data_IF_462330416633
#
_entry.id   IF_462330416633
#
_cell.length_a   1.000
_cell.length_b   1.000
_cell.length_c   1.000
_cell.angle_alpha   90.00
_cell.angle_beta   90.00
_cell.angle_gamma   90.00
#
_symmetry.space_group_name_H-M   'P 1'
#
loop_
_entity.id
_entity.type
_entity.pdbx_description
1 polymer ?
#
# COMPACT_ATOMS: atom_id res chain seq x y z
N UNK A 1 -1.21 14.73 -10.12
CA UNK A 1 -0.69 14.03 -10.35
C UNK A 1 0.23 14.21 -12.06
N UNK A 2 1.30 14.47 -11.75
CA UNK A 2 2.24 15.08 -12.53
C UNK A 2 2.97 14.19 -13.60
N UNK A 3 2.30 13.39 -14.48
CA UNK A 3 2.62 12.47 -15.42
C UNK A 3 4.36 13.29 -16.17
N UNK A 4 5.49 12.87 -15.94
CA UNK A 4 6.56 12.59 -16.19
C UNK A 4 6.33 12.02 -17.08
N UNK A 5 6.59 12.54 -18.13
CA UNK A 5 6.87 12.28 -19.45
C UNK A 5 7.83 12.00 -19.81
N UNK A 6 9.03 10.74 -20.44
CA UNK A 6 10.84 10.43 -20.38
C UNK A 6 10.91 11.51 -21.76
N UNK A 7 11.51 12.34 -21.54
CA UNK A 7 12.59 13.26 -22.05
C UNK A 7 13.30 12.05 -23.00
N UNK A 8 12.64 11.54 -24.05
CA UNK A 8 13.40 11.17 -25.31
C UNK A 8 14.66 11.88 -25.75
N UNK A 9 15.66 11.70 -24.86
CA UNK A 9 17.06 12.34 -25.36
C UNK A 9 17.42 12.24 -27.06
N UNK A 10 17.16 13.23 -27.74
CA UNK A 10 17.26 12.82 -29.29
C UNK A 10 18.76 12.98 -28.98
N UNK A 11 19.20 11.53 -29.25
CA UNK A 11 20.46 11.42 -29.99
C UNK A 11 20.87 11.91 -31.05
N UNK A 12 21.57 12.82 -31.11
CA UNK A 12 22.41 13.74 -32.30
C UNK A 12 22.72 12.73 -32.91
N UNK A 13 21.57 12.45 -34.19
CA UNK A 13 22.00 12.03 -35.62
C UNK A 13 23.30 12.62 -36.01
N UNK A 14 24.59 12.19 -35.89
CA UNK A 14 25.72 12.42 -35.95
C UNK A 14 25.64 13.00 -37.41
N UNK A 15 25.13 13.87 -38.62
CA UNK A 15 25.40 14.45 -39.71
C UNK A 15 26.22 13.73 -40.52
N UNK A 16 26.44 12.15 -40.94
CA UNK A 16 27.50 11.59 -41.75
C UNK A 16 28.04 13.02 -42.54
N UNK A 17 29.05 13.49 -41.94
CA UNK A 17 29.50 14.80 -42.64
C UNK A 17 29.60 14.34 -43.77
N UNK A 18 29.56 14.67 -44.70
CA UNK A 18 29.81 14.55 -46.20
C UNK A 18 31.19 14.54 -46.52
N UNK A 19 32.24 14.03 -46.24
CA UNK A 19 33.95 14.21 -45.92
C UNK A 19 34.10 14.91 -47.24
N UNK A 20 34.65 16.01 -46.71
CA UNK A 20 35.02 17.60 -48.00
C UNK A 20 35.86 16.49 -48.92
N UNK A 21 35.88 16.41 -49.79
CA UNK A 21 36.80 15.84 -50.62
C UNK A 21 38.47 16.24 -51.00
N UNK A 22 39.32 15.84 -50.07
CA UNK A 22 40.39 15.97 -49.63
C UNK A 22 41.49 16.76 -51.00
N UNK A 23 41.82 18.39 -50.78
CA UNK A 23 42.32 18.63 -51.82
C UNK A 23 43.75 17.67 -52.55
N UNK A 24 44.24 17.04 -51.48
CA UNK A 24 45.01 16.22 -52.44
C UNK A 24 44.67 15.24 -52.90
N UNK A 25 43.36 15.00 -52.67
CA UNK A 25 43.22 13.55 -53.59
C UNK A 25 42.63 14.58 -55.05
N UNK A 26 41.99 15.57 -54.97
CA UNK A 26 41.78 16.32 -56.23
C UNK A 26 43.14 16.27 -56.84
N UNK A 27 44.39 17.09 -56.12
CA UNK A 27 45.61 17.00 -56.91
C UNK A 27 46.16 15.86 -57.62
N UNK A 28 45.65 14.80 -56.98
CA UNK A 28 46.01 13.50 -57.28
C UNK A 28 45.19 13.01 -59.01
N UNK A 29 44.28 13.52 -58.53
CA UNK A 29 43.26 13.27 -59.98
C UNK A 29 43.38 14.15 -61.17
N UNK A 30 44.18 15.17 -60.98
CA UNK A 30 44.37 16.23 -61.76
C UNK A 30 45.71 16.10 -62.32
N UNK A 31 46.80 15.37 -61.66
CA UNK A 31 47.98 15.54 -62.57
C UNK A 31 47.33 13.57 -63.50
N UNK A 32 46.57 12.95 -62.78
CA UNK A 32 46.28 11.62 -63.44
C UNK A 32 45.85 11.46 -65.25
N UNK A 33 44.91 12.78 -65.49
CA UNK A 33 43.98 13.57 -66.01
C UNK A 33 45.61 14.57 -67.09
N UNK A 34 46.30 15.51 -66.41
CA UNK A 34 47.43 16.02 -67.22
C UNK A 34 47.94 15.23 -67.62
N UNK A 35 48.44 13.61 -67.24
CA UNK A 35 48.83 13.06 -68.01
C UNK A 35 48.37 11.84 -68.59
N UNK A 36 47.21 12.11 -68.82
CA UNK A 36 46.79 11.39 -69.97
C UNK A 36 46.65 12.71 -71.10
N UNK A 37 45.85 13.41 -71.27
CA UNK A 37 45.98 14.54 -72.10
C UNK A 37 47.38 14.85 -72.77
N UNK A 38 48.58 14.72 -71.87
CA UNK A 38 49.90 14.97 -72.75
C UNK A 38 50.08 13.77 -73.59
N UNK A 39 49.65 12.96 -73.29
CA UNK A 39 50.12 11.29 -74.23
C UNK A 39 49.56 11.58 -75.10
N UNK A 40 47.99 11.78 -75.06
CA UNK A 40 46.96 11.87 -76.06
C UNK A 40 47.54 13.35 -76.96
N UNK A 41 47.99 14.08 -76.52
CA UNK A 41 48.31 15.60 -77.66
C UNK A 41 49.73 14.68 -78.25
N UNK A 42 50.31 13.78 -78.01
CA UNK A 42 52.08 13.63 -78.08
C UNK A 42 51.45 12.49 -79.25
N UNK A 43 50.94 11.73 -79.10
CA UNK A 43 50.18 10.97 -80.30
C UNK A 43 49.83 11.44 -81.43
N UNK A 44 48.60 12.24 -81.27
CA UNK A 44 48.07 13.08 -82.32
C UNK A 44 49.12 13.50 -83.28
N UNK A 45 50.04 14.23 -82.24
CA UNK A 45 51.31 15.05 -83.23
C UNK A 45 51.86 13.72 -83.96
N UNK A 46 52.10 13.03 -84.15
CA UNK A 46 52.98 12.33 -84.67
C UNK A 46 54.64 12.01 -84.66
N UNK A 47 55.06 12.93 -83.55
CA UNK A 47 56.55 12.73 -83.71
C UNK A 47 56.43 12.02 -82.53
N UNK A 48 57.79 11.35 -83.05
CA UNK A 48 58.07 9.86 -82.03
C UNK A 48 59.16 10.50 -80.55
N UNK A 49 59.55 12.14 -81.09
CA UNK A 49 60.37 12.53 -79.75
C UNK A 49 59.40 12.84 -78.80
N UNK A 50 58.32 13.52 -79.21
CA UNK A 50 57.39 13.86 -78.22
C UNK A 50 56.42 13.05 -77.74
N UNK A 51 56.27 11.62 -78.31
CA UNK A 51 55.70 10.14 -77.37
C UNK A 51 56.67 10.16 -76.56
N UNK A 52 58.24 9.63 -76.73
CA UNK A 52 58.92 9.13 -75.63
C UNK A 52 59.20 10.38 -74.23
N UNK A 53 59.09 11.42 -74.73
CA UNK A 53 58.84 12.54 -73.48
C UNK A 53 57.59 12.03 -72.89
N UNK A 54 57.02 12.43 -73.33
CA UNK A 54 55.21 12.24 -73.02
C UNK A 54 54.94 11.40 -72.04
N UNK A 55 55.63 9.99 -72.54
CA UNK A 55 55.63 8.47 -71.77
C UNK A 55 56.35 8.65 -70.65
N UNK A 56 57.81 9.43 -70.64
CA UNK A 56 58.06 9.62 -69.50
C UNK A 56 58.22 10.47 -68.54
N UNK A 57 57.24 11.63 -68.57
CA UNK A 57 56.65 12.59 -67.77
C UNK A 57 55.50 11.73 -67.48
N UNK A 58 54.51 10.79 -68.34
CA UNK A 58 53.35 10.55 -67.43
C UNK A 58 53.68 9.59 -66.89
N UNK A 59 54.76 8.67 -66.66
CA UNK A 59 54.81 7.67 -65.28
C UNK A 59 55.33 8.00 -64.22
N UNK A 60 56.14 9.76 -64.46
CA UNK A 60 56.23 10.54 -63.52
C UNK A 60 55.08 11.02 -62.86
N UNK A 61 54.51 11.78 -63.41
CA UNK A 61 52.94 12.12 -62.82
C UNK A 61 52.29 11.15 -62.37
N UNK A 62 52.28 9.71 -62.77
CA UNK A 62 51.55 8.51 -62.34
C UNK A 62 52.04 8.39 -61.30
N UNK A 63 53.54 8.27 -60.82
CA UNK A 63 54.21 7.51 -59.64
C UNK A 63 53.82 8.91 -58.79
N UNK A 64 53.70 9.63 -59.23
CA UNK A 64 53.37 11.22 -57.93
C UNK A 64 52.20 11.08 -57.44
N UNK A 65 51.07 10.78 -58.34
CA UNK A 65 50.05 10.48 -58.07
C UNK A 65 49.83 9.20 -56.82
N UNK A 66 50.42 8.23 -57.50
CA UNK A 66 50.05 6.96 -56.47
C UNK A 66 50.69 7.62 -54.98
N UNK A 67 52.06 7.99 -54.98
CA UNK A 67 52.20 8.42 -53.51
C UNK A 67 51.63 8.99 -53.22
N UNK A 68 51.00 10.12 -53.55
CA UNK A 68 49.95 11.10 -52.87
C UNK A 68 48.86 10.21 -52.33
N UNK A 69 48.21 9.47 -52.71
CA UNK A 69 46.85 8.37 -52.90
C UNK A 69 47.06 7.98 -51.56
N UNK A 70 48.72 6.79 -51.66
CA UNK A 70 49.00 6.28 -50.64
C UNK A 70 49.26 6.55 -49.27
N UNK A 71 49.66 7.88 -49.36
CA UNK A 71 49.77 8.48 -47.85
C UNK A 71 48.52 8.67 -47.33
N UNK A 72 47.74 9.61 -48.05
CA UNK A 72 46.63 9.94 -47.54
C UNK A 72 45.56 8.60 -47.37
N UNK A 73 45.37 7.41 -48.03
CA UNK A 73 45.27 6.82 -47.36
C UNK A 73 45.43 5.89 -46.23
N UNK A 74 46.64 5.82 -45.96
CA UNK A 74 47.56 5.80 -44.40
C UNK A 74 47.33 6.42 -43.47
N UNK A 75 47.17 7.94 -43.56
CA UNK A 75 46.92 8.80 -42.87
C UNK A 75 45.06 8.68 -42.13
N UNK A 76 44.40 8.34 -43.28
CA UNK A 76 42.85 8.20 -43.56
C UNK A 76 42.84 6.60 -42.85
N UNK A 77 43.72 5.61 -42.49
CA UNK A 77 43.52 4.27 -41.47
C UNK A 77 43.82 5.06 -39.70
N UNK A 78 44.58 5.76 -40.34
CA UNK A 78 45.34 5.66 -38.75
C UNK A 78 44.40 7.03 -37.99
N UNK A 79 43.44 7.50 -38.96
CA UNK A 79 43.06 8.42 -38.05
C UNK A 79 41.09 7.75 -37.75
N UNK A 80 41.46 6.96 -38.62
CA UNK A 80 39.51 6.30 -38.48
C UNK A 80 40.00 4.96 -37.39
N UNK A 81 40.91 4.99 -37.24
CA UNK A 81 41.91 3.73 -36.20
C UNK A 81 41.68 4.79 -34.66
N UNK A 82 42.47 5.89 -34.74
CA UNK A 82 42.25 6.62 -33.64
C UNK A 82 40.26 7.27 -32.95
N UNK A 83 39.56 7.72 -33.99
CA UNK A 83 38.50 7.82 -33.80
C UNK A 83 37.48 6.78 -33.26
N UNK A 84 37.81 5.71 -33.69
CA UNK A 84 37.10 4.37 -33.29
C UNK A 84 37.43 3.79 -31.84
N UNK A 85 38.87 4.34 -31.51
CA UNK A 85 39.50 4.47 -30.02
C UNK A 85 38.85 4.85 -29.04
N UNK A 86 38.64 6.19 -29.61
CA UNK A 86 38.50 7.53 -29.06
C UNK A 86 36.75 7.10 -28.48
N UNK A 87 36.16 6.67 -29.75
CA UNK A 87 34.27 6.60 -29.41
C UNK A 87 34.03 5.09 -28.36
N UNK A 88 35.06 4.28 -28.46
CA UNK A 88 35.04 3.16 -27.61
C UNK A 88 35.88 3.44 -26.30
N UNK A 89 36.40 4.43 -25.54
CA UNK A 89 36.38 5.09 -24.82
C UNK A 89 35.67 5.74 -23.92
N UNK A 90 34.73 6.51 -25.08
CA UNK A 90 33.76 7.26 -24.62
C UNK A 90 32.40 6.63 -23.93
N UNK A 91 32.34 5.11 -25.04
CA UNK A 91 31.27 4.51 -24.62
C UNK A 91 31.62 3.61 -22.96
N UNK A 92 32.74 3.53 -23.13
CA UNK A 92 33.37 2.96 -21.98
C UNK A 92 32.88 3.69 -20.83
N UNK A 93 33.30 5.02 -20.85
CA UNK A 93 32.57 5.87 -19.89
C UNK A 93 31.69 6.58 -19.30
N UNK A 94 30.73 6.65 -20.54
CA UNK A 94 29.45 6.33 -20.00
C UNK A 94 28.51 5.09 -19.91
N UNK A 95 29.38 3.98 -19.86
CA UNK A 95 28.54 2.60 -19.20
C UNK A 95 29.11 2.77 -18.19
N UNK A 96 30.68 3.04 -17.61
CA UNK A 96 30.84 2.88 -16.42
C UNK A 96 29.89 3.76 -15.21
N UNK A 97 29.58 4.77 -16.02
CA UNK A 97 28.63 5.92 -14.98
C UNK A 97 27.55 5.61 -15.06
N UNK A 98 26.69 4.99 -15.86
CA UNK A 98 25.37 4.39 -16.04
C UNK A 98 24.95 3.06 -15.15
N UNK A 99 26.48 2.19 -14.99
CA UNK A 99 26.17 1.11 -14.31
C UNK A 99 26.62 1.70 -12.77
N UNK A 100 27.64 2.38 -12.39
CA UNK A 100 27.61 3.15 -11.12
C UNK A 100 25.78 3.92 -10.69
N UNK A 101 25.69 4.69 -11.19
CA UNK A 101 23.97 5.03 -11.21
C UNK A 101 22.63 4.03 -11.17
N UNK A 102 22.71 3.27 -12.17
CA UNK A 102 22.26 2.05 -11.62
C UNK A 102 22.24 0.82 -10.77
N UNK A 103 23.48 1.03 -9.88
CA UNK A 103 23.58 0.06 -8.86
C UNK A 103 23.28 1.58 -7.27
N UNK A 104 23.85 2.38 -7.65
CA UNK A 104 23.24 3.44 -6.78
C UNK A 104 21.66 3.27 -6.61
N UNK A 105 20.66 3.30 -7.52
CA UNK A 105 19.92 3.41 -7.47
C UNK A 105 18.69 1.89 -7.23
N UNK A 106 19.43 1.20 -7.71
CA UNK A 106 19.20 -1.05 -7.33
C UNK A 106 19.31 -0.43 -5.22
N UNK A 107 20.06 0.38 -4.77
CA UNK A 107 21.07 -0.31 -3.37
C UNK A 107 20.14 0.60 -2.74
N UNK A 108 19.09 1.89 -3.37
CA UNK A 108 18.26 2.96 -2.91
C UNK A 108 16.78 1.92 -2.89
N UNK A 109 16.43 2.01 -3.52
CA UNK A 109 15.49 0.63 -4.14
C UNK A 109 15.18 -0.34 -2.83
N UNK A 110 16.37 -1.30 -2.70
CA UNK A 110 16.43 -2.36 -1.75
C UNK A 110 15.79 -1.55 -0.16
N UNK A 111 16.79 -0.39 0.18
CA UNK A 111 16.63 0.12 1.10
C UNK A 111 15.25 0.60 1.56
N UNK A 112 14.33 1.32 0.42
CA UNK A 112 13.31 1.49 0.70
C UNK A 112 12.30 0.48 1.05
N UNK A 113 12.09 -0.90 0.32
CA UNK A 113 11.98 -2.03 0.45
C UNK A 113 12.04 -2.51 1.64
N UNK A 114 13.24 -3.08 2.11
CA UNK A 114 13.24 -3.39 3.72
C UNK A 114 12.70 -3.08 4.64
N UNK A 115 12.78 -1.51 4.25
CA UNK A 115 12.03 -0.13 5.52
C UNK A 115 10.53 -0.16 5.50
N UNK A 116 10.39 -0.52 4.04
CA UNK A 116 8.60 -0.77 4.45
C UNK A 116 8.13 -2.32 4.86
N UNK A 117 8.89 -3.42 4.64
CA UNK A 117 8.94 -4.50 4.98
C UNK A 117 8.96 -4.27 6.93
N UNK A 118 10.05 -3.59 7.04
CA UNK A 118 9.68 -3.71 8.26
C UNK A 118 8.41 -2.90 9.24
N UNK A 119 8.18 -1.53 8.87
CA UNK A 119 6.99 -0.75 9.00
C UNK A 119 5.59 -2.46 8.65
N UNK A 120 5.68 -3.01 7.75
CA UNK A 120 4.46 -3.86 7.96
C UNK A 120 4.50 -4.88 8.48
N UNK A 121 5.55 -5.61 8.74
CA UNK A 121 5.81 -6.56 10.00
C UNK A 121 5.28 -5.72 11.17
N UNK A 122 5.81 -4.81 11.89
CA UNK A 122 5.34 -3.84 12.86
C UNK A 122 3.96 -3.86 12.80
N UNK A 123 2.79 -3.75 11.47
CA UNK A 123 1.56 -3.20 11.37
C UNK A 123 0.48 -4.11 11.65
N UNK A 124 1.70 -5.75 10.90
CA UNK A 124 0.84 -7.36 10.90
C UNK A 124 0.73 -7.46 12.99
N UNK A 125 1.82 -7.15 13.42
CA UNK A 125 1.94 -7.28 15.04
C UNK A 125 0.86 -6.82 15.53
N UNK A 126 1.16 -5.12 15.35
CA UNK A 126 -0.06 -4.38 16.14
C UNK A 126 -1.60 -4.96 15.76
N UNK A 127 -1.68 -4.92 14.60
CA UNK A 127 -2.40 -5.52 14.20
C UNK A 127 -3.61 -6.98 15.05
N UNK A 128 -2.86 -7.81 14.75
CA UNK A 128 -2.88 -9.06 15.66
C UNK A 128 -2.99 -8.71 17.00
N UNK A 129 -2.10 -8.27 17.97
CA UNK A 129 -2.39 -7.68 19.01
C UNK A 129 -3.80 -6.75 19.17
N UNK A 130 -4.43 -6.14 18.43
CA UNK A 130 -5.73 -5.79 18.56
C UNK A 130 -6.56 -6.30 18.19
N UNK A 131 -6.84 -7.14 17.79
CA UNK A 131 -8.09 -7.97 17.08
C UNK A 131 -7.94 -8.86 18.51
N UNK A 132 -6.96 -9.53 19.30
CA UNK A 132 -6.89 -10.62 20.12
C UNK A 132 -7.29 -9.60 21.71
N UNK A 133 -7.10 -8.25 21.65
CA UNK A 133 -7.74 -7.70 22.88
C UNK A 133 -9.36 -7.37 22.79
N UNK A 134 -9.83 -6.75 21.19
CA UNK A 134 -11.20 -7.23 20.85
C UNK A 134 -11.73 -8.23 21.45
N UNK A 135 -11.24 -9.29 20.80
CA UNK A 135 -11.62 -10.99 21.07
C UNK A 135 -11.79 -11.03 22.93
N UNK A 136 -10.81 -10.44 23.43
CA UNK A 136 -10.70 -10.76 24.63
C UNK A 136 -11.68 -9.92 25.60
N UNK A 137 -12.03 -8.10 25.13
CA UNK A 137 -13.03 -7.62 25.33
C UNK A 137 -14.58 -8.12 25.20
N UNK A 138 -14.63 -8.33 24.29
CA UNK A 138 -16.19 -8.49 23.38
C UNK A 138 -16.02 -10.42 24.73
N UNK A 139 -15.27 -10.86 25.09
CA UNK A 139 -15.65 -12.46 25.81
C UNK A 139 -15.79 -11.77 27.10
N UNK A 140 -15.05 -10.40 27.72
CA UNK A 140 -15.38 -9.86 28.93
C UNK A 140 -17.22 -9.58 29.11
N UNK A 141 -17.34 -8.54 28.46
CA UNK A 141 -18.70 -8.18 28.01
C UNK A 141 -19.51 -9.06 27.97
N UNK A 142 -19.38 -10.20 27.42
CA UNK A 142 -20.30 -11.29 27.40
C UNK A 142 -20.24 -12.02 28.38
N UNK A 143 -19.32 -11.92 29.37
CA UNK A 143 -19.51 -12.52 30.69
C UNK A 143 -19.81 -11.97 31.77
N UNK A 144 -19.43 -10.52 31.63
CA UNK A 144 -20.82 -9.49 32.46
C UNK A 144 -22.12 -9.43 32.15
N UNK A 145 -22.50 -9.54 30.78
CA UNK A 145 -23.76 -9.71 30.31
C UNK A 145 -24.61 -10.74 30.88
N UNK A 146 -23.98 -11.79 30.86
CA UNK A 146 -24.76 -13.14 31.21
C UNK A 146 -24.58 -13.03 33.15
N UNK A 147 -23.52 -12.12 33.69
CA UNK A 147 -23.77 -12.14 35.49
C UNK A 147 -24.85 -11.04 35.51
N UNK A 148 -24.95 -10.30 34.58
CA UNK A 148 -26.09 -9.14 35.20
C UNK A 148 -27.46 -9.93 34.92
N UNK A 149 -27.85 -11.19 34.02
CA UNK A 149 -28.63 -11.57 33.57
C UNK A 149 -29.23 -12.31 34.70
N UNK A 150 -28.35 -13.30 35.43
CA UNK A 150 -28.41 -14.12 36.02
C UNK A 150 -29.29 -13.33 37.30
N UNK A 151 -28.04 -12.06 37.87
CA UNK A 151 -28.70 -11.31 39.15
C UNK A 151 -29.77 -10.75 38.94
N UNK A 152 -30.68 -10.25 37.86
CA UNK A 152 -31.46 -9.86 37.42
C UNK A 152 -32.63 -10.63 37.44
N UNK A 153 -32.47 -12.31 37.08
CA UNK A 153 -33.85 -13.22 37.35
C UNK A 153 -33.72 -13.50 38.30
N UNK A 154 -32.32 -13.56 39.55
CA UNK A 154 -32.40 -14.10 40.80
C UNK A 154 -33.72 -12.40 41.49
N UNK A 155 -32.85 -11.15 41.35
CA UNK A 155 -33.81 -10.06 41.85
C UNK A 155 -35.43 -10.43 41.90
N UNK A 156 -36.09 -10.86 39.86
CA UNK A 156 -36.98 -10.89 40.01
C UNK A 156 -37.90 -11.89 41.22
N UNK A 157 -36.99 -13.17 40.69
CA UNK A 157 -37.65 -14.33 40.96
C UNK A 157 -37.65 -13.28 43.27
N UNK A 158 -36.99 -13.32 43.53
CA UNK A 158 -37.10 -12.88 45.12
C UNK A 158 -38.05 -11.44 45.21
N UNK A 159 -38.29 -11.05 43.82
CA UNK A 159 -39.43 -9.85 44.31
C UNK A 159 -40.80 -10.59 44.21
N UNK A 160 -40.93 -11.74 43.12
CA UNK A 160 -42.13 -12.35 42.76
C UNK A 160 -42.14 -13.11 44.40
N UNK A 161 -41.34 -13.67 44.99
CA UNK A 161 -41.53 -14.48 46.13
C UNK A 161 -41.83 -13.48 47.45
N UNK A 162 -41.47 -11.97 47.76
CA UNK A 162 -41.85 -11.17 48.71
C UNK A 162 -43.34 -10.87 48.42
N UNK A 163 -43.62 -10.50 46.68
CA UNK A 163 -44.86 -10.09 46.08
C UNK A 163 -45.90 -11.07 46.88
N UNK A 164 -45.76 -12.52 46.97
CA UNK A 164 -46.07 -13.97 47.34
C UNK A 164 -46.15 -13.91 48.89
N UNK A 165 -45.68 -13.76 49.83
CA UNK A 165 -45.24 -13.75 51.22
C UNK A 165 -46.47 -12.65 51.64
N UNK A 166 -46.10 -10.97 51.12
CA UNK A 166 -46.95 -10.00 50.99
C UNK A 166 -48.52 -10.23 51.11
N UNK A 167 -48.56 -11.18 49.69
CA UNK A 167 -50.44 -11.72 49.55
C UNK A 167 -50.84 -12.25 50.90
N UNK A 168 -50.09 -13.35 51.09
CA UNK A 168 -50.11 -14.34 52.28
C UNK A 168 -50.53 -14.20 53.58
N UNK A 169 -49.78 -12.37 53.76
CA UNK A 169 -50.28 -11.67 54.84
C UNK A 169 -51.14 -11.12 55.08
N UNK A 170 -51.35 -10.28 53.70
CA UNK A 170 -52.95 -9.06 54.29
C UNK A 170 -53.76 -10.14 54.24
N UNK A 171 -53.70 -11.79 53.19
CA UNK A 171 -54.85 -12.43 53.45
C UNK A 171 -55.09 -12.82 54.58
N UNK A 172 -54.10 -13.61 55.67
CA UNK A 172 -53.85 -13.81 56.97
C UNK A 172 -54.44 -12.78 57.59
N UNK A 173 -54.21 -11.42 57.76
CA UNK A 173 -54.16 -10.18 58.78
C UNK A 173 -55.79 -10.13 58.46
N UNK A 174 -56.51 -10.15 57.08
CA UNK A 174 -57.64 -10.07 56.88
C UNK A 174 -58.67 -11.13 57.84
N UNK A 175 -58.57 -12.55 57.56
CA UNK A 175 -58.77 -13.63 58.45
C UNK A 175 -58.71 -13.06 59.90
N UNK A 176 -57.81 -12.53 60.44
CA UNK A 176 -57.87 -12.25 61.60
C UNK A 176 -58.68 -11.25 62.31
N UNK A 177 -58.82 -10.25 61.34
CA UNK A 177 -59.83 -9.33 61.11
C UNK A 177 -61.63 -9.34 61.42
N UNK A 178 -61.54 -10.71 60.86
CA UNK A 178 -62.61 -11.50 60.77
C UNK A 178 -63.00 -11.99 62.02
N UNK A 179 -61.90 -12.90 62.07
CA UNK A 179 -62.06 -13.25 63.33
C UNK A 179 -61.85 -12.21 64.85
N UNK A 180 -61.43 -11.58 64.40
CA UNK A 180 -61.86 -10.48 66.15
C UNK A 180 -62.90 -10.16 66.15
N UNK A 181 -63.72 -9.50 64.81
CA UNK A 181 -65.01 -9.03 64.83
C UNK A 181 -65.91 -10.07 65.43
N UNK A 182 -65.78 -11.42 64.81
CA UNK A 182 -66.51 -12.32 64.90
C UNK A 182 -66.79 -13.02 66.81
N UNK A 183 -65.45 -12.40 67.14
CA UNK A 183 -65.07 -12.63 68.98
C UNK A 183 -65.65 -11.73 69.77
N UNK A 184 -65.62 -10.33 69.00
CA UNK A 184 -66.31 -9.28 70.06
C UNK A 184 -68.02 -9.38 69.73
N UNK A 185 -68.83 -9.85 68.61
CA UNK A 185 -69.99 -9.99 68.49
C UNK A 185 -70.27 -11.39 69.53
N UNK A 186 -70.15 -12.70 69.32
CA UNK A 186 -69.63 -13.61 70.64
C UNK A 186 -69.39 -13.17 71.99
N UNK A 187 -68.99 -12.52 71.95
CA UNK A 187 -68.56 -11.95 73.39
C UNK A 187 -69.68 -11.00 74.24
N UNK A 188 -70.32 -9.91 73.13
CA UNK A 188 -71.14 -8.96 73.22
C UNK A 188 -72.41 -10.00 73.06
N UNK A 189 -72.96 -11.04 72.52
CA UNK A 189 -73.73 -12.33 72.74
C UNK A 189 -74.19 -12.76 74.08
N UNK A 190 -72.72 -13.20 74.31
CA UNK A 190 -72.81 -13.84 75.81
C UNK A 190 -73.20 -13.06 76.90
N UNK A 191 -72.69 -12.14 76.87
CA UNK A 191 -73.04 -10.42 77.81
C UNK A 191 -74.32 -10.45 78.08
N UNK A 192 -75.38 -10.09 77.07
CA UNK A 192 -76.76 -10.50 76.87
C UNK A 192 -77.66 -11.49 77.02
N UNK A 193 -76.98 -12.85 77.24
CA UNK A 193 -77.28 -14.23 77.30
C UNK A 193 -77.41 -14.11 79.06
N UNK A 194 -76.14 -13.50 79.49
CA UNK A 194 -75.54 -13.51 80.93
C UNK A 194 -76.95 -12.57 81.54
N UNK A 195 -76.83 -11.33 80.88
CA UNK A 195 -77.92 -10.55 81.48
C UNK A 195 -79.40 -10.96 81.42
N UNK A 196 -80.00 -11.21 80.47
CA UNK A 196 -81.54 -12.41 80.53
C UNK A 196 -80.95 -13.51 81.40
N UNK A 197 -79.81 -14.67 81.48
CA UNK A 197 -79.73 -15.33 82.79
C UNK A 197 -79.96 -14.63 84.17
N UNK A 198 -79.24 -13.61 84.59
CA UNK A 198 -79.39 -13.20 85.59
C UNK A 198 -80.87 -12.37 85.73
N UNK A 199 -81.54 -11.92 84.68
CA UNK A 199 -82.85 -11.30 85.08
C UNK A 199 -83.55 -12.55 85.15
N UNK A 200 -83.96 -13.71 84.62
CA UNK A 200 -84.93 -14.85 84.78
C UNK A 200 -84.22 -14.85 86.30
N UNK A 201 -82.98 -15.08 86.65
CA UNK A 201 -82.84 -15.93 88.20
C UNK A 201 -83.65 -14.73 89.24
N UNK A 202 -83.13 -13.54 89.28
CA UNK A 202 -83.97 -12.16 89.65
C UNK A 202 -85.19 -12.47 89.97
N UNK A 203 -85.94 -12.93 88.55
CA UNK A 203 -87.70 -13.00 88.47
C UNK A 203 -87.99 -14.27 89.45
N UNK A 204 -87.22 -15.34 89.46
CA UNK A 204 -87.58 -16.41 90.16
C UNK A 204 -87.33 -16.39 91.75
N UNK A 205 -86.14 -15.69 92.09
CA UNK A 205 -86.28 -15.46 93.07
C UNK A 205 -86.83 -14.66 94.02
N UNK A 206 -87.42 -13.82 93.62
CA UNK A 206 -88.58 -12.55 93.39
C UNK A 206 -89.95 -13.22 93.64
N UNK A 207 -90.49 -14.56 92.63
CA UNK A 207 -91.51 -15.06 92.98
C UNK A 207 -91.35 -16.40 94.32
N UNK A 208 -90.14 -16.36 94.30
CA UNK A 208 -89.73 -17.27 95.77
C UNK A 208 -90.14 -16.07 97.25
N UNK A 209 -89.49 -14.89 96.84
CA UNK A 209 -89.92 -14.21 97.73
C UNK A 209 -91.49 -13.68 97.84
N UNK A 210 -92.10 -13.51 96.79
CA UNK A 210 -93.76 -13.46 97.25
C UNK A 210 -94.67 -14.86 97.53
N UNK A 211 -93.98 -15.71 97.59
CA UNK A 211 -94.58 -17.24 98.33
C UNK A 211 -94.12 -17.66 99.94
N UNK A 212 -93.52 -16.46 100.30
CA UNK A 212 -93.54 -16.72 102.23
C UNK A 212 -94.23 -15.53 103.27
#
# INVERSE_FOLDING_TARGET
MSSHQPQQSQSSRTTARRRQRSTRLSVAVALLVLSAVLVVGAVASGSTLLITVAAVLGVVLGAAATKITHSELADARVEAARDRAAQAQAYATLTDRRTAENMAFALDMRRKINAREEVISSLEVALADAQRQVAEQTRKVNAEARRAELAEREGREQADAVAGLERSLSSSEDRAAEAIVLVSELEAELDVLKAELASWQAAATRKRASSA
#
